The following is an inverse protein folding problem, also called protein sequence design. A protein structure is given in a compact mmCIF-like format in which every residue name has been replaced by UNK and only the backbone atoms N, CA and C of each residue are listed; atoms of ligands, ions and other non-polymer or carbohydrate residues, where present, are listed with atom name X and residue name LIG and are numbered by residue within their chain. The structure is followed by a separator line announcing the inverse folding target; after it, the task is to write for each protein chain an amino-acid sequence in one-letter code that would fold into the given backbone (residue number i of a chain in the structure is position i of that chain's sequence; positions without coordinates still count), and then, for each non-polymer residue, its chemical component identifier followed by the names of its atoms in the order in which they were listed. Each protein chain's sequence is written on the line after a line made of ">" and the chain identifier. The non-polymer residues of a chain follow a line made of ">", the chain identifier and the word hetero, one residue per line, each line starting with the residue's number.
data_IF_564335224362
#
_entry.id   IF_564335224362
#
_cell.length_a   1.000
_cell.length_b   1.000
_cell.length_c   1.000
_cell.angle_alpha   90.00
_cell.angle_beta   90.00
_cell.angle_gamma   90.00
#
_symmetry.space_group_name_H-M   'P 1'
#
loop_
_entity.id
_entity.type
_entity.pdbx_description
1 polymer ?
#
# COMPACT_ATOMS: atom_id res chain seq x y z
N UNK A 1 7.69 -14.64 -16.67
CA UNK A 1 7.96 -13.88 -15.84
C UNK A 1 8.46 -12.52 -16.10
N UNK A 2 7.78 -11.56 -15.88
CA UNK A 2 8.38 -9.73 -15.57
C UNK A 2 9.29 -9.82 -14.73
N UNK A 3 10.21 -9.32 -14.16
CA UNK A 3 10.55 -8.97 -13.02
C UNK A 3 10.13 -7.75 -12.15
N UNK A 4 9.93 -7.99 -10.99
CA UNK A 4 8.92 -7.70 -9.66
C UNK A 4 9.76 -6.64 -9.00
N UNK A 5 9.78 -5.43 -8.90
CA UNK A 5 10.78 -4.54 -8.28
C UNK A 5 9.78 -4.24 -6.94
N UNK A 6 9.83 -4.50 -5.81
CA UNK A 6 9.84 -3.83 -4.45
C UNK A 6 10.83 -3.03 -3.75
N UNK A 7 9.53 -2.36 -3.74
CA UNK A 7 10.47 -0.96 -2.93
C UNK A 7 9.58 0.11 -2.02
N UNK A 8 9.97 0.35 -1.10
CA UNK A 8 9.45 1.31 -0.12
C UNK A 8 9.11 2.51 -0.06
N UNK A 9 8.02 2.78 0.28
CA UNK A 9 7.76 4.51 0.16
C UNK A 9 8.07 5.52 0.59
N UNK A 10 8.70 6.53 -0.19
CA UNK A 10 9.02 7.63 0.63
C UNK A 10 8.13 8.62 0.51
N UNK A 11 8.35 10.16 1.09
CA UNK A 11 7.88 11.51 1.11
C UNK A 11 7.27 11.86 -0.65
N UNK A 12 8.13 11.53 -1.42
CA UNK A 12 7.37 11.70 -3.13
C UNK A 12 6.12 10.85 -3.27
N UNK A 13 6.34 9.76 -2.61
CA UNK A 13 4.91 8.85 -2.93
C UNK A 13 3.52 9.29 -2.03
N UNK A 14 3.90 9.87 -1.38
CA UNK A 14 2.30 10.65 -0.60
C UNK A 14 1.37 11.01 -1.29
N UNK A 15 1.49 11.17 -2.22
CA UNK A 15 0.47 12.05 -3.42
C UNK A 15 -0.23 11.13 -3.97
N UNK A 16 0.88 9.82 -4.59
CA UNK A 16 0.06 8.82 -5.45
C UNK A 16 -0.61 8.02 -4.56
N UNK A 17 0.41 7.55 -3.35
CA UNK A 17 -0.77 6.67 -2.54
C UNK A 17 -2.24 7.28 -1.98
N UNK A 18 -2.00 8.87 -1.66
CA UNK A 18 -3.39 9.02 -1.21
C UNK A 18 -4.19 8.89 -2.35
N UNK A 19 -3.62 9.06 -3.51
CA UNK A 19 -4.99 9.04 -5.01
C UNK A 19 -5.00 7.58 -5.21
N UNK A 20 -3.96 6.82 -5.22
CA UNK A 20 -4.59 5.24 -4.99
C UNK A 20 -5.85 4.95 -4.37
N UNK A 21 -5.40 4.69 -2.92
CA UNK A 21 -6.17 4.95 -1.71
C UNK A 21 -8.38 5.45 -1.80
N UNK A 22 -8.24 6.53 -2.63
CA UNK A 22 -9.11 7.08 -2.77
C UNK A 22 -9.79 6.25 -4.21
N UNK A 23 -9.47 5.87 -5.29
CA UNK A 23 -9.29 5.15 -5.86
C UNK A 23 -10.06 3.79 -6.15
N UNK A 24 -9.20 3.13 -5.35
CA UNK A 24 -9.51 1.86 -4.87
C UNK A 24 -10.35 1.66 -3.48
N UNK A 25 -10.69 2.15 -2.72
CA UNK A 25 -11.10 2.43 -1.16
C UNK A 25 -12.27 3.40 -1.04
N UNK A 26 -12.16 4.65 -1.85
CA UNK A 26 -13.01 5.22 -1.84
C UNK A 26 -13.04 6.25 -1.16
N UNK A 27 -11.58 6.22 -0.37
CA UNK A 27 -11.45 7.55 0.52
C UNK A 27 -10.06 7.96 0.43
N UNK A 28 -9.74 8.38 1.41
CA UNK A 28 -8.07 8.94 1.75
C UNK A 28 -7.86 8.13 3.24
N UNK A 29 -8.61 7.60 3.71
CA UNK A 29 -8.10 6.76 4.82
C UNK A 29 -9.30 5.54 4.83
N UNK A 30 -8.43 4.67 5.93
CA UNK A 30 -9.43 3.26 6.42
C UNK A 30 -9.56 3.24 8.15
N UNK A 31 -10.74 2.54 8.09
CA UNK A 31 -11.16 2.30 9.60
C UNK A 31 -10.89 0.93 10.03
N UNK A 32 -9.90 0.73 11.03
CA UNK A 32 -9.79 -1.43 11.61
C UNK A 32 -9.78 -0.83 12.68
N UNK A 33 -10.60 -1.73 13.56
CA UNK A 33 -10.75 -1.39 14.96
C UNK A 33 -10.94 -0.15 15.88
N UNK A 34 -11.64 0.62 14.99
CA UNK A 34 -12.17 2.07 15.21
C UNK A 34 -11.08 2.96 15.02
N UNK A 35 -10.09 2.42 15.15
CA UNK A 35 -8.70 3.71 14.14
C UNK A 35 -9.01 4.25 13.12
N UNK A 36 -8.49 5.27 12.66
CA UNK A 36 -8.83 5.89 11.32
C UNK A 36 -7.06 5.91 11.01
N UNK A 37 -6.92 5.66 10.07
CA UNK A 37 -5.46 5.16 9.73
C UNK A 37 -5.80 6.12 8.36
N UNK A 38 -4.23 6.94 7.95
CA UNK A 38 -4.09 7.25 6.49
C UNK A 38 -2.71 7.27 5.89
N UNK A 39 -3.43 5.99 4.99
CA UNK A 39 -2.48 5.24 4.32
C UNK A 39 -1.34 5.67 3.85
N UNK A 40 -1.47 7.14 3.23
CA UNK A 40 -0.62 7.79 2.40
C UNK A 40 0.26 8.58 3.94
N UNK A 41 0.28 8.25 4.73
CA UNK A 41 1.03 8.92 5.67
C UNK A 41 1.58 7.74 6.40
N UNK A 42 1.61 6.63 5.81
CA UNK A 42 2.10 5.16 6.56
C UNK A 42 3.74 4.76 6.07
N UNK A 43 4.62 4.17 6.73
CA UNK A 43 5.55 3.36 5.50
C UNK A 43 4.82 2.19 5.25
N UNK A 44 5.53 1.87 3.96
CA UNK A 44 4.71 0.80 3.11
C UNK A 44 5.33 0.08 2.22
N UNK A 45 5.48 -0.82 1.13
CA UNK A 45 6.17 -1.37 -0.42
C UNK A 45 4.95 -0.97 -1.45
N UNK A 46 5.66 -0.41 -2.36
CA UNK A 46 5.12 -0.59 -3.69
C UNK A 46 5.64 -2.01 -4.75
N UNK A 47 4.64 -2.71 -5.21
CA UNK A 47 5.84 -3.69 -6.20
C UNK A 47 5.11 -3.19 -7.44
N UNK A 48 6.01 -3.62 -8.06
CA UNK A 48 6.41 -2.96 -9.91
C UNK A 48 6.72 -3.73 -10.78
N UNK A 49 6.00 -3.69 -11.90
CA UNK A 49 6.22 -4.40 -13.22
C UNK A 49 6.68 -3.21 -14.10
N UNK A 50 7.95 -3.28 -14.72
CA UNK A 50 7.87 -2.37 -15.14
C UNK A 50 7.94 -0.65 -14.29
N UNK A 51 6.96 0.25 -14.91
CA UNK A 51 6.97 1.31 -14.37
C UNK A 51 5.04 1.02 -14.08
N UNK A 52 4.83 0.22 -14.37
CA UNK A 52 3.39 -0.41 -13.68
C UNK A 52 3.18 -0.88 -12.05
N UNK A 53 2.81 -0.14 -11.03
CA UNK A 53 2.53 -0.79 -10.10
C UNK A 53 1.58 -1.84 -9.70
N UNK A 54 1.63 -2.96 -9.31
CA UNK A 54 0.81 -4.13 -9.56
C UNK A 54 0.50 -4.47 -7.91
N UNK A 55 1.11 -3.90 -6.85
CA UNK A 55 0.61 -4.07 -5.63
C UNK A 55 1.19 -2.97 -5.01
N UNK A 56 0.47 -2.76 -3.59
CA UNK A 56 0.53 -1.79 -2.51
C UNK A 56 -0.05 -2.32 -1.40
N UNK A 57 1.32 -1.95 -0.33
CA UNK A 57 1.21 -2.39 1.24
C UNK A 57 1.45 -1.38 2.10
N UNK A 58 0.48 -0.78 2.92
CA UNK A 58 0.96 0.16 3.99
C UNK A 58 0.55 -0.70 5.64
N UNK A 59 1.55 -0.12 6.53
CA UNK A 59 1.77 -1.07 7.45
C UNK A 59 1.99 0.05 8.58
N UNK A 60 1.72 -0.65 10.14
CA UNK A 60 2.32 0.13 11.03
C UNK A 60 2.96 -0.57 11.92
N UNK A 61 4.45 -0.52 12.91
CA UNK A 61 4.32 -0.76 13.81
C UNK A 61 4.33 -0.16 15.30
N UNK A 62 3.97 -0.98 16.02
CA UNK A 62 3.61 -0.47 17.62
C UNK A 62 4.11 -1.74 18.64
N UNK A 63 5.07 -0.98 19.52
CA UNK A 63 5.59 -1.96 20.19
C UNK A 63 6.24 -2.71 19.37
N UNK A 64 6.00 -4.45 19.90
CA UNK A 64 6.31 -5.87 18.55
C UNK A 64 5.60 -6.21 17.85
N UNK A 65 4.25 -5.56 17.51
CA UNK A 65 3.48 -5.59 16.54
C UNK A 65 3.42 -5.08 15.12
N UNK A 66 3.24 -6.05 14.13
CA UNK A 66 3.59 -5.03 12.94
C UNK A 66 1.97 -5.20 12.10
N UNK A 67 1.06 -4.08 12.13
CA UNK A 67 -0.10 -4.43 11.55
C UNK A 67 0.09 -3.84 10.41
N UNK A 68 -0.60 -4.76 9.38
CA UNK A 68 -0.80 -4.77 7.77
C UNK A 68 -2.55 -3.43 7.62
N UNK A 69 -1.79 -2.26 7.50
CA UNK A 69 -3.08 -1.41 7.50
C UNK A 69 -4.03 -1.57 5.94
N UNK A 70 -3.60 -1.90 5.09
CA UNK A 70 -3.88 -2.20 3.41
C UNK A 70 -2.91 -3.19 3.13
N UNK A 71 -3.50 -3.76 1.95
CA UNK A 71 -2.40 -4.81 0.49
C UNK A 71 -3.64 -4.64 -0.36
N UNK A 72 -3.04 -4.33 -1.34
CA UNK A 72 -4.09 -4.19 -2.17
C UNK A 72 -2.83 -5.32 -3.42
N UNK A 73 -3.79 -5.90 -4.32
CA UNK A 73 -3.38 -7.11 -5.28
C UNK A 73 -3.81 -6.46 -6.69
N UNK A 74 -3.05 -6.22 -7.69
CA UNK A 74 -3.87 -5.78 -8.70
C UNK A 74 -3.71 -6.63 -9.82
N UNK A 75 -3.40 -7.87 -9.39
CA UNK A 75 -3.17 -8.87 -10.31
C UNK A 75 -3.06 -9.96 -9.36
N UNK A 76 -4.46 -10.70 -9.95
CA UNK A 76 -5.01 -12.15 -9.36
C UNK A 76 -4.17 -13.03 -9.86
N UNK A 77 -3.79 -14.11 -9.21
CA UNK A 77 -3.08 -15.15 -9.46
C UNK A 77 -1.97 -15.32 -9.64
N UNK A 78 -1.09 -13.78 -9.27
CA UNK A 78 0.24 -13.54 -9.69
C UNK A 78 0.92 -13.80 -8.60
N UNK A 79 0.58 -14.21 -7.51
CA UNK A 79 1.42 -13.96 -6.13
C UNK A 79 2.03 -12.55 -5.84
N UNK A 80 1.30 -11.32 -5.84
CA UNK A 80 1.63 -10.00 -5.90
C UNK A 80 0.87 -9.93 -3.99
N UNK A 81 -0.15 -10.54 -3.79
CA UNK A 81 -0.20 -10.44 -1.92
C UNK A 81 -0.17 -11.38 -1.11
#
# INVERSE_FOLDING_TARGET
>A
MAARELRALGDADRQWVRAFVIAHWGSDFVVGHGVVYHPHTLPGFAAFEGAECVGLLTYTIAANACKIVTIDSLREGAGVG
#
